data_IF_982960786690
#
_entry.id   IF_982960786690
#
_cell.length_a   1.000
_cell.length_b   1.000
_cell.length_c   1.000
_cell.angle_alpha   90.00
_cell.angle_beta   90.00
_cell.angle_gamma   90.00
#
_symmetry.space_group_name_H-M   'P 1'
#
loop_
_entity.id
_entity.type
_entity.pdbx_description
1 polymer ?
#
# COMPACT_ATOMS: atom_id res chain seq x y z
N UNK A 1 -27.24 36.11 7.39
CA UNK A 1 -26.08 37.61 8.02
C UNK A 1 -25.21 37.18 8.97
N UNK A 2 -24.17 36.50 8.96
CA UNK A 2 -23.38 36.24 10.05
C UNK A 2 -22.09 36.03 9.98
N UNK A 3 -21.94 37.61 10.19
CA UNK A 3 -20.58 38.84 10.51
C UNK A 3 -20.18 38.68 11.84
N UNK A 4 -19.44 37.86 12.37
CA UNK A 4 -19.13 37.75 13.73
C UNK A 4 -17.68 36.94 14.50
N UNK A 5 -16.92 35.94 13.19
CA UNK A 5 -15.68 35.23 13.05
C UNK A 5 -15.00 35.99 12.56
N UNK A 6 -13.79 36.65 12.83
CA UNK A 6 -12.51 37.31 11.99
C UNK A 6 -12.01 36.09 11.87
N UNK A 7 -11.55 35.77 10.25
CA UNK A 7 -10.93 34.89 9.71
C UNK A 7 -9.67 34.51 10.28
N UNK A 8 -8.99 33.65 11.23
CA UNK A 8 -7.98 33.71 11.94
C UNK A 8 -6.73 34.01 11.18
N UNK A 9 -6.61 33.38 9.83
CA UNK A 9 -5.83 33.53 8.61
C UNK A 9 -5.84 35.15 8.49
N UNK A 10 -6.34 36.03 8.58
CA UNK A 10 -6.23 37.49 7.57
C UNK A 10 -5.18 38.17 8.78
N UNK A 11 -4.49 39.02 7.45
CA UNK A 11 -3.76 39.83 7.83
C UNK A 11 -3.82 40.78 9.62
N UNK A 12 -4.88 41.58 9.86
CA UNK A 12 -5.02 41.84 10.74
C UNK A 12 -5.11 40.90 12.14
N UNK A 13 -5.88 39.90 12.20
CA UNK A 13 -5.77 38.56 12.58
C UNK A 13 -4.70 38.81 13.49
N UNK A 14 -3.38 38.28 12.50
CA UNK A 14 -2.15 37.11 12.65
C UNK A 14 -1.25 38.82 13.03
N UNK A 15 -1.19 39.82 13.00
CA UNK A 15 -0.66 41.38 13.62
C UNK A 15 -0.88 41.29 14.69
N UNK A 16 -2.19 41.13 15.66
CA UNK A 16 -3.40 41.32 16.30
C UNK A 16 -2.66 40.00 17.50
N UNK A 17 -1.86 38.74 17.10
CA UNK A 17 -2.41 37.39 17.81
C UNK A 17 -0.92 37.32 18.67
N UNK A 18 -2.12 37.07 20.23
CA UNK A 18 -1.42 36.82 21.30
C UNK A 18 -1.08 35.57 22.16
N UNK A 19 0.36 35.25 22.79
CA UNK A 19 0.38 34.36 23.07
C UNK A 19 1.07 34.33 24.39
N UNK A 20 0.55 32.91 25.10
CA UNK A 20 1.21 32.82 26.86
C UNK A 20 2.21 32.99 27.21
N UNK A 21 3.03 33.03 28.21
CA UNK A 21 4.54 32.62 28.08
C UNK A 21 4.86 31.38 28.39
N UNK A 22 5.84 31.19 28.44
CA UNK A 22 6.31 29.50 29.00
C UNK A 22 7.45 29.30 29.67
N UNK A 23 7.92 28.49 30.50
CA UNK A 23 9.13 28.41 30.82
C UNK A 23 10.61 28.16 30.51
N UNK A 24 10.00 28.04 29.28
CA UNK A 24 11.75 27.65 27.74
C UNK A 24 10.59 28.01 26.74
N UNK A 25 10.83 29.24 25.91
CA UNK A 25 9.46 29.53 24.85
C UNK A 25 10.42 30.64 23.84
N UNK A 26 10.09 30.96 22.84
CA UNK A 26 10.55 32.11 22.09
C UNK A 26 10.38 33.65 22.54
N UNK A 27 10.86 34.56 22.53
CA UNK A 27 11.17 35.99 22.70
C UNK A 27 10.16 36.72 22.10
N UNK A 28 8.89 36.73 22.90
CA UNK A 28 7.46 37.68 22.39
C UNK A 28 8.10 38.73 21.90
N UNK A 29 9.06 39.64 21.81
CA UNK A 29 9.12 41.14 20.84
C UNK A 29 9.12 40.73 19.70
N UNK A 30 10.11 39.72 19.21
CA UNK A 30 10.42 39.14 18.19
C UNK A 30 9.55 38.05 17.17
N UNK A 31 8.79 37.33 18.51
CA UNK A 31 7.29 36.58 17.77
C UNK A 31 6.23 37.83 17.17
N UNK A 32 6.37 38.76 18.21
CA UNK A 32 5.21 40.23 17.54
C UNK A 32 6.01 40.87 16.17
N UNK A 33 7.04 41.31 16.08
CA UNK A 33 7.62 41.67 14.68
C UNK A 33 7.90 40.91 14.13
N UNK A 34 7.88 39.17 13.96
CA UNK A 34 7.41 38.66 12.63
C UNK A 34 6.28 38.21 12.40
N UNK A 35 5.07 38.43 13.23
CA UNK A 35 3.55 38.46 13.18
C UNK A 35 2.95 39.35 12.03
N UNK A 36 3.85 40.85 12.48
CA UNK A 36 3.46 41.87 12.01
C UNK A 36 3.88 41.65 10.46
N UNK A 37 5.71 41.52 9.94
CA UNK A 37 6.17 40.97 8.81
C UNK A 37 5.43 40.00 7.91
N UNK A 38 4.78 39.21 8.79
CA UNK A 38 3.97 37.80 8.08
C UNK A 38 2.83 38.64 7.51
N UNK A 39 2.20 39.23 8.47
CA UNK A 39 0.96 39.79 7.78
C UNK A 39 0.94 41.16 6.63
N UNK A 40 2.09 42.05 6.25
CA UNK A 40 2.09 42.38 5.90
C UNK A 40 2.67 41.94 4.53
N UNK A 41 3.36 40.44 4.40
CA UNK A 41 3.54 39.90 3.06
C UNK A 41 2.72 39.04 2.87
N UNK A 42 1.40 38.95 3.78
CA UNK A 42 0.47 37.86 3.43
C UNK A 42 -0.70 39.13 2.77
N UNK A 43 -0.93 40.73 3.11
CA UNK A 43 -1.18 41.80 2.69
C UNK A 43 -1.13 41.69 1.35
N UNK A 44 0.50 42.00 0.74
CA UNK A 44 1.02 42.34 -0.42
C UNK A 44 0.22 41.05 -1.92
N UNK A 45 0.67 40.26 -1.17
CA UNK A 45 -0.06 38.71 -1.61
C UNK A 45 -1.38 38.94 -1.95
N UNK A 46 -2.38 39.30 -0.90
CA UNK A 46 -3.58 39.59 -0.73
C UNK A 46 -4.40 40.52 -2.03
N UNK A 47 -3.20 41.58 -1.89
CA UNK A 47 -3.38 42.68 -3.10
C UNK A 47 -3.19 42.31 -4.67
N UNK A 48 -1.84 41.79 -4.35
CA UNK A 48 -1.32 41.00 -6.01
C UNK A 48 -2.14 40.12 -6.85
N UNK A 49 -2.74 39.58 -5.62
CA UNK A 49 -4.17 38.44 -5.96
C UNK A 49 -5.20 38.86 -6.47
N UNK A 50 -5.44 40.02 -5.85
CA UNK A 50 -6.70 41.15 -6.59
C UNK A 50 -6.39 41.72 -7.99
N UNK A 51 -5.43 42.47 -7.83
CA UNK A 51 -4.61 42.46 -9.21
C UNK A 51 -4.75 41.38 -10.52
N UNK A 52 -4.23 40.81 -10.09
CA UNK A 52 -3.94 39.45 -10.93
C UNK A 52 -5.55 38.92 -11.56
N UNK A 53 -6.88 39.03 -10.76
CA UNK A 53 -7.99 38.54 -11.16
C UNK A 53 -8.17 39.87 -11.71
N UNK A 54 -8.27 41.12 -11.36
CA UNK A 54 -8.96 42.01 -12.04
C UNK A 54 -8.26 42.29 -13.72
N UNK A 55 -7.07 41.77 -13.83
CA UNK A 55 -6.05 41.73 -14.98
C UNK A 55 -6.72 40.42 -15.95
N UNK A 56 -6.64 39.32 -15.42
CA UNK A 56 -7.46 38.21 -15.91
C UNK A 56 -8.66 38.66 -16.62
N UNK A 57 -9.69 39.01 -15.49
CA UNK A 57 -11.34 39.44 -15.70
C UNK A 57 -11.16 40.37 -17.03
N UNK A 58 -9.92 41.31 -16.90
CA UNK A 58 -10.16 42.43 -18.90
C UNK A 58 -9.44 41.32 -19.37
N UNK A 59 -8.67 40.80 -19.58
CA UNK A 59 -8.00 39.69 -20.57
C UNK A 59 -8.98 38.94 -20.73
N UNK A 60 -10.03 38.44 -20.13
CA UNK A 60 -11.66 37.30 -20.70
C UNK A 60 -12.17 38.27 -21.57
N UNK A 61 -12.62 39.45 -20.82
CA UNK A 61 -13.50 40.16 -21.38
C UNK A 61 -13.05 40.86 -22.84
N UNK A 62 -11.56 40.86 -23.25
CA UNK A 62 -10.87 41.23 -24.22
C UNK A 62 -11.00 40.08 -25.47
N UNK A 63 -10.71 38.97 -24.46
CA UNK A 63 -10.75 37.79 -25.51
C UNK A 63 -12.02 37.50 -26.06
N UNK A 64 -13.24 37.99 -25.65
CA UNK A 64 -14.22 37.87 -25.87
C UNK A 64 -14.96 38.75 -26.87
N UNK A 65 -14.60 39.64 -26.87
CA UNK A 65 -14.72 41.25 -27.59
C UNK A 65 -14.12 40.72 -29.01
N UNK A 66 -12.60 40.29 -28.81
CA UNK A 66 -11.91 40.21 -30.36
C UNK A 66 -12.65 39.14 -30.47
N UNK A 67 -12.99 37.45 -29.82
CA UNK A 67 -13.49 36.53 -30.48
C UNK A 67 -15.04 36.94 -31.43
N UNK A 68 -15.97 37.96 -31.19
CA UNK A 68 -17.27 38.36 -31.89
C UNK A 68 -16.43 38.96 -33.05
N UNK A 69 -15.50 39.94 -32.94
CA UNK A 69 -15.42 40.60 -34.16
C UNK A 69 -14.30 40.04 -35.22
N UNK A 70 -14.42 38.78 -34.55
CA UNK A 70 -13.17 38.12 -35.61
C UNK A 70 -14.28 37.11 -36.55
N UNK A 71 -15.69 36.66 -35.72
CA UNK A 71 -16.52 36.21 -36.55
C UNK A 71 -17.27 36.82 -37.23
N UNK A 72 -17.85 38.39 -36.97
CA UNK A 72 -18.59 39.00 -37.70
C UNK A 72 -17.29 39.63 -38.71
N UNK A 73 -15.80 39.70 -39.04
CA UNK A 73 -15.02 39.75 -40.00
C UNK A 73 -14.95 38.59 -41.04
N UNK A 74 -15.04 37.01 -40.20
CA UNK A 74 -15.24 35.83 -41.04
C UNK A 74 -16.66 35.86 -41.79
N UNK A 75 -17.63 36.53 -41.11
CA UNK A 75 -18.65 36.67 -42.29
C UNK A 75 -18.64 37.55 -43.36
N UNK A 76 -17.95 38.89 -42.99
CA UNK A 76 -17.86 39.26 -44.08
C UNK A 76 -16.85 38.88 -45.34
N UNK A 77 -15.25 38.04 -44.81
CA UNK A 77 -14.56 37.75 -45.82
C UNK A 77 -14.97 36.48 -46.62
N UNK A 78 -16.14 35.37 -45.83
CA UNK A 78 -16.07 34.21 -46.44
C UNK A 78 -17.26 33.78 -46.67
N UNK A 79 -18.36 34.73 -46.64
CA UNK A 79 -19.91 35.04 -47.00
C UNK A 79 -20.06 33.59 -45.73
N UNK A 80 -21.82 34.41 -45.40
CA UNK A 80 -22.67 33.68 -44.11
C UNK A 80 -22.27 32.06 -44.12
N UNK A 81 -22.27 31.63 -44.91
CA UNK A 81 -22.78 30.05 -44.84
C UNK A 81 -21.00 29.36 -44.77
N UNK A 82 -20.08 29.82 -45.51
CA UNK A 82 -18.90 29.35 -44.53
C UNK A 82 -18.00 29.76 -43.26
N UNK A 83 -18.78 31.01 -42.79
CA UNK A 83 -18.65 31.27 -41.19
C UNK A 83 -19.44 30.42 -40.50
N UNK A 84 -20.69 30.22 -40.73
CA UNK A 84 -21.88 29.49 -39.95
C UNK A 84 -21.11 28.06 -40.01
N UNK A 85 -20.28 27.24 -41.05
CA UNK A 85 -19.95 26.27 -40.36
C UNK A 85 -18.55 26.06 -39.52
N UNK A 86 -17.84 27.07 -39.94
CA UNK A 86 -16.38 27.04 -38.82
C UNK A 86 -16.87 27.57 -37.66
N UNK A 87 -17.93 28.05 -37.24
CA UNK A 87 -18.56 28.78 -35.81
C UNK A 87 -19.51 27.70 -35.30
N UNK A 88 -19.86 26.63 -36.21
CA UNK A 88 -20.47 25.20 -35.90
C UNK A 88 -19.41 24.10 -35.18
N UNK A 89 -18.22 24.10 -35.92
CA UNK A 89 -17.03 23.34 -35.50
C UNK A 89 -16.09 23.78 -34.37
N UNK A 90 -16.52 25.40 -34.22
CA UNK A 90 -16.02 25.93 -32.78
C UNK A 90 -16.56 25.66 -31.44
N UNK A 91 -18.22 25.98 -31.92
CA UNK A 91 -18.64 25.60 -30.58
C UNK A 91 -18.68 23.61 -30.59
N UNK A 92 -18.54 23.13 -31.46
CA UNK A 92 -18.46 21.69 -31.01
C UNK A 92 -17.27 21.10 -30.47
N UNK A 93 -16.08 21.68 -30.23
CA UNK A 93 -14.85 21.82 -29.83
C UNK A 93 -14.74 22.59 -28.47
N UNK A 94 -15.79 23.12 -28.56
CA UNK A 94 -16.29 23.85 -27.17
C UNK A 94 -17.32 22.79 -26.40
N UNK A 95 -18.10 21.97 -27.10
CA UNK A 95 -18.66 21.20 -26.58
C UNK A 95 -17.74 20.03 -25.72
N UNK A 96 -17.08 19.48 -26.52
CA UNK A 96 -16.39 18.25 -26.36
C UNK A 96 -15.15 18.44 -25.74
N UNK A 97 -14.47 20.21 -25.13
CA UNK A 97 -14.02 20.20 -23.97
C UNK A 97 -14.41 20.87 -22.86
N UNK A 98 -15.95 20.72 -23.30
CA UNK A 98 -16.64 21.00 -21.71
C UNK A 98 -16.93 19.54 -21.32
N UNK A 99 -17.70 18.44 -22.60
CA UNK A 99 -17.54 17.15 -22.00
C UNK A 99 -16.29 16.72 -21.14
N UNK A 100 -15.30 16.82 -21.92
CA UNK A 100 -13.74 16.41 -21.26
C UNK A 100 -13.55 16.34 -19.82
N UNK A 101 -14.15 18.34 -19.73
CA UNK A 101 -13.73 18.70 -18.46
C UNK A 101 -14.83 18.25 -17.74
N UNK A 102 -16.08 17.67 -17.92
CA UNK A 102 -17.23 16.73 -16.89
C UNK A 102 -16.61 15.73 -16.53
N UNK A 103 -15.90 14.95 -17.25
CA UNK A 103 -15.43 13.22 -16.99
C UNK A 103 -14.38 13.67 -16.36
N UNK A 104 -13.31 14.47 -16.35
CA UNK A 104 -12.30 14.82 -15.97
C UNK A 104 -12.43 15.05 -14.11
N UNK A 105 -13.63 15.73 -13.78
CA UNK A 105 -14.23 15.81 -12.35
C UNK A 105 -14.99 14.47 -11.83
N UNK A 106 -15.38 13.54 -12.78
CA UNK A 106 -16.13 12.46 -12.40
C UNK A 106 -15.30 11.38 -11.80
N UNK A 107 -14.20 11.58 -12.86
CA UNK A 107 -13.02 10.74 -12.29
C UNK A 107 -12.16 11.43 -10.95
N UNK A 108 -12.03 12.53 -10.89
CA UNK A 108 -11.64 12.87 -9.67
C UNK A 108 -12.44 12.65 -8.71
N UNK A 109 -13.78 12.81 -8.52
CA UNK A 109 -14.87 12.28 -7.32
C UNK A 109 -14.72 11.14 -7.43
N UNK A 110 -14.77 9.80 -7.90
CA UNK A 110 -14.35 8.53 -7.85
C UNK A 110 -13.24 8.87 -7.51
N UNK A 111 -11.90 9.00 -7.41
CA UNK A 111 -10.60 8.68 -7.26
C UNK A 111 -10.46 9.87 -5.49
N UNK A 112 -11.54 10.68 -5.17
CA UNK A 112 -11.67 10.78 -3.86
C UNK A 112 -12.19 10.08 -2.95
N UNK A 113 -13.47 9.57 -3.36
CA UNK A 113 -14.46 8.47 -2.78
C UNK A 113 -13.57 7.10 -2.82
N UNK A 114 -12.99 6.48 -3.73
CA UNK A 114 -11.75 5.90 -3.23
C UNK A 114 -10.72 5.87 -2.01
N UNK A 115 -10.24 6.97 -1.86
CA UNK A 115 -9.46 7.29 -0.97
C UNK A 115 -9.99 7.70 0.69
N UNK A 116 -11.38 8.05 0.65
CA UNK A 116 -12.72 7.65 1.59
C UNK A 116 -12.57 6.48 2.01
N UNK A 117 -12.84 5.72 0.79
CA UNK A 117 -12.86 4.53 1.16
C UNK A 117 -11.76 3.72 1.98
N UNK A 118 -10.87 4.23 1.22
CA UNK A 118 -9.09 3.28 2.01
C UNK A 118 -9.15 3.74 3.54
N UNK A 119 -9.30 5.39 3.86
CA UNK A 119 -9.13 5.70 4.94
C UNK A 119 -10.08 5.23 5.69
N UNK A 120 -11.43 4.97 5.35
CA UNK A 120 -12.12 4.24 6.30
C UNK A 120 -12.12 2.77 7.14
N UNK A 121 -11.13 2.02 5.50
CA UNK A 121 -10.76 0.67 6.25
C UNK A 121 -9.47 1.02 7.38
N UNK A 122 -8.90 1.85 6.84
CA UNK A 122 -7.38 1.84 7.50
C UNK A 122 -7.76 2.24 9.44
N UNK A 123 -8.98 3.74 9.16
CA UNK A 123 -9.74 3.56 10.75
C UNK A 123 -10.13 2.67 10.96
N UNK A 124 -11.23 1.31 10.68
CA UNK A 124 -11.26 0.48 11.30
C UNK A 124 -10.43 -0.79 11.89
N UNK A 125 -9.12 -0.54 10.70
CA UNK A 125 -8.08 -1.35 11.34
C UNK A 125 -7.60 -1.24 12.23
N UNK A 126 -6.70 -0.19 12.68
CA UNK A 126 -6.42 0.84 13.95
C UNK A 126 -7.16 0.47 15.12
N UNK A 127 -8.48 0.85 14.83
CA UNK A 127 -9.73 0.46 16.01
C UNK A 127 -9.40 -1.33 16.49
N UNK A 128 -9.88 -1.87 15.50
CA UNK A 128 -9.71 -3.56 15.76
C UNK A 128 -8.04 -3.96 16.56
N UNK A 129 -6.98 -2.98 15.49
CA UNK A 129 -5.83 -3.11 15.98
C UNK A 129 -5.55 -2.80 18.26
N UNK A 130 -5.98 -1.30 18.18
CA UNK A 130 -6.37 -1.06 19.62
C UNK A 130 -7.01 -2.07 20.71
N UNK A 131 -7.91 -2.44 19.83
CA UNK A 131 -8.72 -3.27 20.84
C UNK A 131 -8.06 -5.14 20.83
N UNK A 132 -7.42 -5.32 19.91
CA UNK A 132 -6.56 -5.92 20.81
C UNK A 132 -5.60 -6.07 21.51
N UNK A 133 -4.84 -4.63 21.22
CA UNK A 133 -4.07 -4.60 22.21
C UNK A 133 -3.98 -4.03 23.79
N UNK A 134 -5.41 -3.66 23.93
CA UNK A 134 -6.60 -3.59 24.99
C UNK A 134 -6.82 -5.18 25.43
N UNK A 135 -7.06 -5.58 24.63
CA UNK A 135 -7.32 -7.38 24.95
C UNK A 135 -6.31 -8.16 26.30
N UNK A 136 -4.66 -7.86 24.79
CA UNK A 136 -3.55 -8.63 24.99
C UNK A 136 -3.01 -7.83 26.72
N UNK A 137 -3.28 -6.68 26.64
CA UNK A 137 -2.52 -6.44 27.82
C UNK A 137 -3.38 -6.76 29.35
N UNK A 138 -4.87 -6.89 29.14
CA UNK A 138 -5.40 -7.13 29.80
C UNK A 138 -5.50 -8.60 30.50
N UNK A 139 -5.38 -9.53 29.38
CA UNK A 139 -4.52 -11.20 29.42
C UNK A 139 -3.24 -10.83 30.58
N UNK A 140 -2.30 -10.21 29.96
CA UNK A 140 -1.16 -10.17 30.62
C UNK A 140 -1.23 -9.79 32.08
N UNK A 141 -2.41 -8.94 32.35
CA UNK A 141 -2.14 -8.62 33.62
C UNK A 141 -3.01 -9.52 34.84
N UNK A 142 -3.71 -10.23 33.98
CA UNK A 142 -4.63 -11.47 34.19
C UNK A 142 -3.05 -12.50 34.76
N UNK A 143 -2.36 -13.30 34.10
CA UNK A 143 -1.36 -13.78 33.69
C UNK A 143 -0.57 -13.48 34.92
N UNK A 144 -0.17 -12.35 35.31
CA UNK A 144 0.62 -11.35 36.34
C UNK A 144 0.23 -11.58 37.99
N UNK A 145 -1.16 -11.63 37.85
CA UNK A 145 -2.22 -11.54 39.07
C UNK A 145 -2.06 -13.38 39.11
N UNK A 146 -2.06 -14.05 38.19
CA UNK A 146 -2.08 -15.44 38.83
C UNK A 146 -0.69 -15.76 39.13
N UNK A 147 0.58 -15.13 38.62
CA UNK A 147 1.65 -15.19 39.14
C UNK A 147 1.93 -14.94 40.60
N UNK A 148 1.50 -13.59 40.80
CA UNK A 148 2.02 -13.31 42.02
C UNK A 148 0.91 -14.10 43.32
N UNK A 149 -0.10 -14.84 42.77
CA UNK A 149 -1.12 -15.54 43.97
C UNK A 149 -0.10 -16.63 43.83
N UNK A 150 0.01 -17.41 42.77
CA UNK A 150 0.88 -18.65 43.09
C UNK A 150 2.03 -18.50 43.98
N UNK A 151 3.29 -17.07 43.75
CA UNK A 151 4.25 -16.72 44.58
C UNK A 151 3.73 -16.75 45.98
N UNK A 152 2.45 -16.11 46.21
CA UNK A 152 2.29 -16.11 47.73
C UNK A 152 2.33 -17.16 48.77
N UNK A 153 1.86 -17.68 47.65
CA UNK A 153 1.02 -19.22 48.40
C UNK A 153 2.50 -20.26 48.33
N UNK A 154 3.23 -20.28 47.43
CA UNK A 154 4.69 -21.02 47.52
C UNK A 154 5.08 -20.40 48.98
N UNK A 155 5.17 -19.11 49.12
CA UNK A 155 5.69 -18.36 50.01
C UNK A 155 4.82 -19.06 51.58
N UNK A 156 3.90 -18.78 51.56
CA UNK A 156 2.95 -19.71 52.58
C UNK A 156 3.53 -20.95 52.92
N UNK A 157 3.74 -21.57 52.12
CA UNK A 157 3.84 -22.91 52.10
C UNK A 157 5.52 -23.44 52.56
N UNK A 158 6.44 -22.19 51.80
CA UNK A 158 7.47 -22.18 52.58
C UNK A 158 7.76 -21.89 54.13
N UNK A 159 6.82 -20.68 54.50
CA UNK A 159 6.71 -20.63 55.69
C UNK A 159 6.46 -21.91 56.70
N UNK A 160 5.24 -22.61 56.41
CA UNK A 160 4.89 -23.77 56.87
C UNK A 160 5.80 -25.07 57.21
N UNK A 161 6.77 -24.56 55.95
CA UNK A 161 7.86 -25.46 56.12
C UNK A 161 9.27 -25.10 56.66
N UNK A 162 9.33 -24.00 57.19
CA UNK A 162 10.59 -23.36 58.28
C UNK A 162 11.11 -24.09 58.98
N UNK A 163 12.11 -24.94 59.12
CA UNK A 163 12.63 -25.82 60.75
C UNK A 163 12.12 -25.29 61.67
N UNK A 164 12.36 -23.46 61.74
CA UNK A 164 11.86 -23.25 62.85
C UNK A 164 10.41 -22.94 63.24
N UNK A 165 9.40 -22.83 62.40
CA UNK A 165 8.23 -23.03 62.61
C UNK A 165 7.79 -24.44 62.88
N UNK A 166 8.16 -25.62 62.28
CA UNK A 166 7.98 -26.90 62.37
C UNK A 166 8.81 -27.20 63.91
N UNK A 167 9.47 -26.47 64.74
CA UNK A 167 10.33 -27.00 65.94
C UNK A 167 9.54 -26.44 66.82
N UNK A 168 8.45 -25.12 66.82
CA UNK A 168 7.66 -24.40 67.23
C UNK A 168 6.50 -24.94 67.61
N UNK A 169 5.77 -25.85 66.40
CA UNK A 169 4.40 -26.60 66.73
C UNK A 169 4.79 -27.61 67.14
N UNK A 170 5.71 -28.52 67.17
CA UNK A 170 6.01 -29.85 67.60
C UNK A 170 5.91 -29.57 69.20
N UNK A 171 6.68 -28.66 69.29
CA UNK A 171 6.77 -28.30 70.90
C UNK A 171 5.64 -27.66 71.52
N UNK A 172 4.61 -26.95 70.95
CA UNK A 172 3.15 -26.70 71.31
C UNK A 172 2.26 -28.24 71.06
N UNK A 173 2.56 -29.04 70.75
CA UNK A 173 1.56 -30.10 70.35
C UNK A 173 2.56 -31.52 71.53
N UNK A 174 4.03 -30.84 72.38
CA UNK A 174 4.15 -31.92 73.91
C UNK A 174 3.97 -30.75 75.00
N UNK A 175 3.30 -29.86 74.72
CA UNK A 175 3.06 -29.24 76.06
C UNK A 175 1.43 -29.02 76.14
N UNK A 176 0.77 -29.24 75.26
CA UNK A 176 -0.77 -30.03 74.97
C UNK A 176 -1.21 -31.09 76.45
N UNK A 177 -2.04 -30.97 77.28
CA UNK A 177 -2.46 -31.87 78.18
C UNK A 177 -3.47 -33.08 78.03
N UNK A 178 -2.83 -33.84 78.20
CA UNK A 178 -3.43 -35.25 77.52
C UNK A 178 -4.42 -35.53 78.48
N UNK A 179 -5.52 -35.10 77.72
CA UNK A 179 -6.79 -35.49 78.22
C UNK A 179 -8.20 -35.31 77.27
N UNK A 180 -8.32 -36.79 76.32
CA UNK A 180 -9.51 -37.20 76.06
C UNK A 180 -9.14 -38.77 75.37
N UNK A 181 -9.36 -39.48 75.76
CA UNK A 181 -9.03 -40.76 75.15
C UNK A 181 -10.34 -41.70 74.79
N UNK A 182 -11.20 -40.85 75.09
CA UNK A 182 -12.62 -41.47 76.03
C UNK A 182 -13.88 -41.65 74.84
N UNK A 183 -13.98 -40.85 73.94
CA UNK A 183 -14.78 -40.13 73.51
C UNK A 183 -15.23 -40.25 71.61
N UNK A 184 -14.27 -41.68 71.06
CA UNK A 184 -14.70 -41.44 70.00
C UNK A 184 -15.28 -42.87 69.49
N UNK A 185 -15.64 -43.61 69.98
CA UNK A 185 -15.74 -45.36 70.24
C UNK A 185 -17.01 -45.60 69.82
N UNK A 186 -18.41 -44.91 69.70
CA UNK A 186 -19.55 -44.70 69.69
C UNK A 186 -20.50 -44.30 68.82
N UNK A 187 -19.93 -43.94 67.67
CA UNK A 187 -20.59 -43.64 66.22
C UNK A 187 -19.99 -44.57 64.91
N UNK A 188 -20.48 -46.31 65.38
CA UNK A 188 -20.31 -47.17 63.83
C UNK A 188 -20.71 -48.14 64.39
N UNK A 189 -22.22 -48.24 64.31
CA UNK A 189 -23.58 -49.00 64.00
C UNK A 189 -24.92 -48.26 63.72
N UNK A 190 -25.65 -49.01 63.07
CA UNK A 190 -26.92 -48.65 63.03
C UNK A 190 -27.56 -48.21 60.98
N UNK A 191 -27.61 -49.78 60.46
CA UNK A 191 -28.76 -49.91 59.60
C UNK A 191 -28.86 -48.25 58.68
N UNK A 192 -29.01 -48.18 57.12
CA UNK A 192 -30.10 -48.48 56.29
C UNK A 192 -31.40 -48.00 57.06
N UNK A 193 -32.36 -47.66 55.66
CA UNK A 193 -33.79 -47.51 55.02
C UNK A 193 -33.81 -46.43 54.07
N UNK A 194 -34.14 -46.55 52.59
CA UNK A 194 -35.50 -45.94 52.60
C UNK A 194 -35.07 -44.61 51.08
N UNK A 195 -34.99 -44.88 49.81
CA UNK A 195 -35.58 -44.87 48.21
C UNK A 195 -35.74 -43.25 47.57
N UNK A 196 -35.41 -43.17 46.98
CA UNK A 196 -36.35 -41.71 46.04
C UNK A 196 -35.48 -40.56 44.70
N UNK A 197 -35.68 -42.23 43.80
CA UNK A 197 -35.89 -41.75 42.14
C UNK A 197 -34.89 -40.43 41.76
N UNK A 198 -34.03 -40.24 40.84
CA UNK A 198 -33.77 -39.53 39.67
C UNK A 198 -32.94 -39.97 38.45
N UNK A 199 -33.81 -40.00 37.14
CA UNK A 199 -32.49 -40.29 36.29
C UNK A 199 -31.55 -39.02 35.77
N UNK A 200 -30.44 -39.40 35.01
CA UNK A 200 -30.62 -40.07 33.38
C UNK A 200 -29.05 -40.92 33.21
N UNK A 201 -28.72 -40.71 32.43
CA UNK A 201 -27.40 -41.03 31.24
C UNK A 201 -27.68 -40.04 30.43
N UNK A 202 -27.01 -39.80 29.38
CA UNK A 202 -25.82 -40.30 28.51
C UNK A 202 -24.29 -39.54 27.91
N UNK A 203 -23.74 -39.55 27.60
CA UNK A 203 -22.52 -40.26 27.14
C UNK A 203 -21.08 -39.82 26.75
N UNK A 204 -19.93 -40.58 26.81
CA UNK A 204 -19.02 -40.82 26.12
C UNK A 204 -17.92 -39.78 25.44
N UNK A 205 -16.64 -40.19 25.95
CA UNK A 205 -15.93 -40.49 24.62
C UNK A 205 -14.58 -41.24 25.27
N UNK A 206 -13.79 -42.03 24.97
CA UNK A 206 -12.58 -42.20 24.64
C UNK A 206 -12.36 -42.78 23.20
N UNK A 207 -11.44 -42.73 22.54
CA UNK A 207 -9.79 -43.26 23.31
C UNK A 207 -8.72 -42.93 22.56
N UNK A 208 -7.25 -43.34 23.38
CA UNK A 208 -5.73 -43.57 22.90
C UNK A 208 -5.05 -42.25 22.24
N UNK A 209 -4.09 -42.60 22.79
CA UNK A 209 -3.10 -43.04 23.37
C UNK A 209 -1.49 -42.56 22.74
N UNK A 210 -0.34 -43.42 23.57
CA UNK A 210 1.09 -43.01 23.86
C UNK A 210 1.39 -42.29 23.76
N UNK A 211 3.35 -41.77 23.65
CA UNK A 211 3.55 -42.90 24.41
C UNK A 211 5.26 -41.29 24.79
N UNK A 212 5.93 -42.65 25.75
CA UNK A 212 6.93 -42.45 26.36
C UNK A 212 7.42 -40.64 27.08
N UNK A 213 7.62 -41.27 28.34
CA UNK A 213 8.70 -40.10 28.91
C UNK A 213 9.78 -40.44 29.08
N UNK A 214 10.74 -39.50 28.45
CA UNK A 214 12.40 -39.99 29.16
C UNK A 214 12.89 -38.02 29.11
N UNK A 215 12.53 -37.60 30.46
CA UNK A 215 13.63 -38.15 31.61
C UNK A 215 15.18 -37.96 30.68
N UNK A 216 15.32 -36.61 30.99
CA UNK A 216 17.33 -35.88 31.31
C UNK A 216 16.57 -34.48 31.87
N UNK A 217 17.67 -34.89 33.19
CA UNK A 217 17.79 -33.41 34.01
C UNK A 217 18.41 -32.05 33.68
N UNK A 218 18.36 -30.92 34.03
CA UNK A 218 19.39 -29.83 33.99
C UNK A 218 20.57 -29.75 33.77
N UNK A 219 21.52 -29.31 32.94
CA UNK A 219 22.51 -28.67 33.42
C UNK A 219 22.53 -27.60 32.78
N UNK A 220 23.29 -26.77 34.28
CA UNK A 220 22.17 -24.76 33.91
C UNK A 220 24.14 -24.67 33.70
N UNK A 221 24.06 -23.82 32.52
CA UNK A 221 25.47 -23.11 32.02
C UNK A 221 24.10 -21.44 31.89
N UNK A 222 24.67 -20.50 32.77
CA UNK A 222 24.22 -18.86 32.81
C UNK A 222 24.88 -18.65 32.11
N UNK A 223 25.22 -18.33 30.82
CA UNK A 223 25.76 -17.29 29.87
C UNK A 223 25.05 -15.83 30.11
N UNK A 224 25.82 -14.67 30.68
CA UNK A 224 25.62 -13.63 31.06
C UNK A 224 24.96 -12.86 29.65
N UNK A 225 23.88 -11.84 30.31
CA UNK A 225 23.21 -11.16 29.03
C UNK A 225 23.98 -10.19 29.71
N UNK A 226 24.98 -9.32 28.84
CA UNK A 226 25.31 -7.59 28.70
C UNK A 226 26.79 -8.02 29.69
N UNK A 227 27.88 -8.67 29.46
CA UNK A 227 29.39 -7.81 30.24
C UNK A 227 29.05 -6.22 29.41
N UNK A 228 29.16 -5.37 30.49
CA UNK A 228 29.02 -4.23 29.87
C UNK A 228 30.02 -3.27 30.15
N UNK A 229 31.51 -2.24 29.09
CA UNK A 229 31.72 -1.04 29.46
C UNK A 229 31.55 0.02 28.42
N UNK A 230 31.51 1.34 28.85
CA UNK A 230 32.07 2.45 28.25
C UNK A 230 31.86 2.87 26.55
N UNK A 231 31.56 3.96 26.82
CA UNK A 231 31.69 5.21 25.56
C UNK A 231 32.77 5.39 25.05
N UNK A 232 33.41 6.06 23.77
CA UNK A 232 34.48 6.53 23.59
C UNK A 232 35.56 6.55 23.54
N UNK A 233 36.32 6.57 22.60
CA UNK A 233 36.59 7.64 21.48
C UNK A 233 37.14 6.67 19.91
N UNK A 234 36.67 7.33 18.54
CA UNK A 234 37.15 7.47 18.02
C UNK A 234 37.56 6.35 16.98
N UNK A 235 37.43 6.95 15.98
CA UNK A 235 38.01 5.51 14.38
C UNK A 235 38.46 4.01 14.08
N UNK A 236 37.77 3.37 13.45
CA UNK A 236 37.96 4.01 11.93
C UNK A 236 36.48 2.77 11.59
N UNK A 237 36.05 3.60 10.96
CA UNK A 237 34.98 3.54 10.04
C UNK A 237 35.19 2.19 8.77
N UNK A 238 35.24 0.93 9.14
CA UNK A 238 35.17 -0.40 7.71
C UNK A 238 33.44 -0.07 7.36
N UNK A 239 33.79 0.62 6.43
CA UNK A 239 32.76 1.08 5.56
C UNK A 239 32.88 -0.47 4.82
N UNK A 240 31.69 -1.61 5.12
CA UNK A 240 31.39 -2.61 4.22
C UNK A 240 29.67 -2.11 3.88
N UNK A 241 30.24 -1.50 3.15
CA UNK A 241 28.93 -0.78 1.69
C UNK A 241 28.25 -1.41 1.62
N UNK A 242 27.26 -2.29 1.87
CA UNK A 242 26.19 -2.81 1.05
C UNK A 242 25.46 -1.98 0.59
N UNK A 243 25.91 -1.26 -0.35
CA UNK A 243 24.92 -0.70 -0.91
C UNK A 243 23.81 -1.49 -1.88
N UNK A 244 22.99 -1.72 -1.43
CA UNK A 244 22.08 -2.16 -1.96
C UNK A 244 21.63 -1.19 -3.28
N UNK A 245 21.85 -1.74 -4.65
CA UNK A 245 20.87 -0.67 -5.57
C UNK A 245 19.37 -0.67 -4.71
N UNK A 246 19.29 0.58 -5.20
CA UNK A 246 17.73 0.59 -4.99
C UNK A 246 16.87 -0.19 -5.93
N UNK A 247 15.72 -0.45 -6.09
CA UNK A 247 14.49 -1.17 -6.83
C UNK A 247 14.82 -0.34 -7.93
N UNK A 248 14.75 1.03 -8.21
CA UNK A 248 14.67 2.03 -8.88
C UNK A 248 15.82 2.18 -10.08
N UNK A 249 16.88 2.25 -9.11
CA UNK A 249 17.96 2.34 -10.14
C UNK A 249 18.43 1.25 -10.65
N UNK A 250 17.95 -0.32 -10.03
CA UNK A 250 18.12 -1.66 -11.13
C UNK A 250 17.54 -1.58 -12.10
N UNK A 251 16.32 -1.33 -11.94
CA UNK A 251 15.43 -1.07 -12.92
C UNK A 251 15.46 0.19 -13.99
N UNK A 252 15.92 1.24 -13.46
CA UNK A 252 15.92 1.91 -14.49
C UNK A 252 16.93 2.03 -15.59
N UNK A 253 18.36 1.34 -15.21
CA UNK A 253 19.16 1.17 -16.06
C UNK A 253 18.48 0.38 -17.30
N UNK A 254 18.24 -0.51 -17.01
CA UNK A 254 17.65 -1.64 -17.66
C UNK A 254 16.47 -1.41 -19.06
N UNK A 255 15.34 -0.65 -18.11
CA UNK A 255 14.27 -0.50 -18.42
C UNK A 255 14.77 0.06 -19.92
N UNK A 256 15.36 1.53 -19.86
CA UNK A 256 15.36 2.26 -20.73
C UNK A 256 16.01 1.48 -21.94
N UNK A 257 16.89 0.59 -22.08
CA UNK A 257 17.18 -0.40 -23.00
C UNK A 257 16.17 -1.01 -23.50
N UNK A 258 15.32 -2.04 -23.03
CA UNK A 258 14.53 -3.06 -23.18
C UNK A 258 13.45 -2.39 -23.57
N UNK A 259 13.06 -1.21 -23.36
CA UNK A 259 11.89 -0.17 -23.86
C UNK A 259 12.24 0.80 -25.19
N UNK A 260 13.04 0.84 -25.71
CA UNK A 260 13.47 1.02 -26.73
C UNK A 260 13.56 0.06 -27.91
N UNK A 261 13.83 -0.95 -27.10
CA UNK A 261 14.36 -2.82 -28.18
C UNK A 261 12.84 -2.64 -28.57
N UNK A 262 12.04 -2.59 -27.55
CA UNK A 262 10.57 -3.23 -27.66
C UNK A 262 9.54 -2.31 -28.81
N UNK A 263 9.48 -1.00 -28.54
CA UNK A 263 9.65 0.10 -29.39
C UNK A 263 9.90 0.20 -31.05
N UNK A 264 10.92 -0.59 -30.68
CA UNK A 264 11.68 -0.64 -32.16
C UNK A 264 10.87 -2.25 -33.07
N UNK A 265 10.78 -3.43 -31.69
CA UNK A 265 9.87 -4.25 -32.78
C UNK A 265 8.94 -3.86 -32.80
N UNK A 266 8.36 -2.96 -32.36
CA UNK A 266 6.53 -2.51 -32.54
C UNK A 266 6.74 -1.59 -33.22
N UNK A 267 7.66 -0.94 -34.19
CA UNK A 267 7.69 -0.41 -35.53
C UNK A 267 7.80 -1.57 -36.57
N UNK A 268 8.94 -2.30 -36.75
CA UNK A 268 9.31 -3.26 -37.63
C UNK A 268 8.06 -4.21 -37.74
N UNK A 269 7.45 -4.33 -36.58
CA UNK A 269 5.88 -5.15 -36.57
C UNK A 269 4.74 -4.37 -37.27
N UNK A 270 4.19 -3.03 -37.09
CA UNK A 270 3.77 -1.99 -37.70
C UNK A 270 4.29 -2.26 -39.04
N UNK A 271 5.19 -1.96 -40.01
CA UNK A 271 5.63 -2.27 -41.10
C UNK A 271 4.99 -3.64 -41.66
N UNK A 272 5.39 -3.97 -41.07
CA UNK A 272 5.32 -5.83 -41.62
C UNK A 272 3.31 -5.86 -41.66
N UNK A 273 2.90 -5.32 -40.45
CA UNK A 273 1.23 -5.45 -40.30
C UNK A 273 0.95 -4.79 -41.98
N UNK A 274 1.16 -3.85 -41.61
CA UNK A 274 0.75 -3.07 -42.76
C UNK A 274 1.17 -3.06 -44.65
N UNK A 275 2.01 -3.67 -44.41
CA UNK A 275 2.40 -4.62 -46.31
C UNK A 275 1.73 -5.87 -46.08
N UNK A 276 1.39 -6.56 -45.15
CA UNK A 276 0.34 -7.59 -44.98
C UNK A 276 -1.00 -7.24 -45.46
N UNK A 277 -1.37 -6.05 -45.07
CA UNK A 277 -2.65 -5.48 -44.78
C UNK A 277 -3.25 -4.80 -46.34
N UNK A 278 -1.85 -4.54 -46.84
CA UNK A 278 -1.65 -4.17 -48.66
C UNK A 278 -1.77 -5.12 -49.45
N UNK A 279 -1.48 -6.09 -48.97
CA UNK A 279 -0.72 -7.23 -49.84
C UNK A 279 -2.73 -7.85 -50.62
N UNK A 280 -2.55 -8.28 -51.96
CA UNK A 280 -3.36 -8.58 -52.41
C UNK A 280 -4.10 -10.20 -51.86
N UNK A 281 -3.29 -11.06 -51.01
CA UNK A 281 -3.63 -12.12 -50.72
C UNK A 281 -4.32 -12.09 -49.36
N UNK A 282 -5.64 -12.20 -49.40
CA UNK A 282 -6.72 -12.38 -48.46
C UNK A 282 -6.21 -13.13 -47.04
N UNK A 283 -5.54 -14.25 -47.04
CA UNK A 283 -5.29 -14.60 -46.05
C UNK A 283 -4.39 -13.68 -44.73
N UNK A 284 -3.67 -13.27 -45.23
CA UNK A 284 -2.63 -12.20 -44.88
C UNK A 284 -3.32 -11.11 -44.48
N UNK A 285 -4.18 -10.58 -45.38
CA UNK A 285 -5.09 -9.24 -44.84
C UNK A 285 -5.75 -9.74 -43.55
N UNK A 286 -6.70 -10.95 -43.44
CA UNK A 286 -7.44 -11.20 -42.25
C UNK A 286 -6.75 -11.93 -41.37
N UNK A 287 -5.35 -11.94 -41.32
CA UNK A 287 -4.54 -12.38 -40.00
C UNK A 287 -2.90 -12.20 -40.28
N UNK A 288 -2.62 -10.47 -40.29
CA UNK A 288 -1.62 -10.18 -40.71
C UNK A 288 -0.31 -10.36 -39.67
N UNK A 289 -0.99 -10.99 -38.56
CA UNK A 289 0.11 -10.76 -37.12
C UNK A 289 0.41 -12.71 -37.37
N UNK A 290 1.85 -13.00 -36.68
CA UNK A 290 1.82 -14.80 -36.42
C UNK A 290 0.75 -15.12 -35.17
N UNK A 291 0.78 -16.78 -35.31
CA UNK A 291 0.29 -17.01 -34.35
C UNK A 291 0.47 -16.69 -32.44
N UNK A 292 -0.18 -16.48 -32.02
CA UNK A 292 0.07 -16.52 -30.45
C UNK A 292 1.28 -16.76 -29.52
N UNK A 293 1.61 -18.31 -29.69
CA UNK A 293 2.28 -18.85 -28.81
C UNK A 293 4.08 -18.37 -29.59
N UNK A 294 4.23 -17.89 -31.48
CA UNK A 294 4.94 -17.47 -32.31
C UNK A 294 5.18 -15.89 -31.61
N UNK A 295 4.12 -15.40 -31.71
CA UNK A 295 4.29 -14.08 -31.52
C UNK A 295 4.68 -13.79 -29.83
N UNK A 296 4.20 -14.50 -28.78
CA UNK A 296 4.79 -14.54 -27.48
C UNK A 296 6.02 -14.88 -27.62
N UNK A 297 6.73 -15.96 -28.40
CA UNK A 297 7.84 -16.40 -27.85
C UNK A 297 9.53 -15.10 -28.83
N UNK A 298 8.25 -14.82 -30.38
CA UNK A 298 9.16 -13.30 -30.59
C UNK A 298 9.82 -12.39 -29.75
N UNK A 299 8.41 -11.87 -28.64
CA UNK A 299 8.74 -10.68 -28.43
C UNK A 299 9.55 -10.86 -26.89
N UNK A 300 9.27 -12.18 -26.39
CA UNK A 300 9.44 -12.48 -24.69
C UNK A 300 11.19 -12.89 -24.88
N UNK A 301 11.60 -13.30 -26.47
CA UNK A 301 13.23 -13.11 -26.35
C UNK A 301 14.14 -12.13 -26.17
N UNK A 302 13.39 -10.94 -26.79
CA UNK A 302 13.89 -9.34 -26.67
C UNK A 302 14.02 -8.77 -25.05
N UNK A 303 13.30 -9.67 -24.16
CA UNK A 303 13.33 -9.10 -22.72
C UNK A 303 13.61 -9.92 -21.76
N UNK A 304 14.18 -11.18 -22.18
CA UNK A 304 14.69 -11.98 -21.04
C UNK A 304 15.83 -11.78 -20.59
N UNK A 305 17.03 -11.24 -21.34
CA UNK A 305 17.90 -10.54 -20.79
C UNK A 305 17.65 -9.59 -19.98
N UNK A 306 16.29 -8.97 -19.70
CA UNK A 306 16.51 -7.74 -18.65
C UNK A 306 15.67 -8.08 -17.46
N UNK A 307 15.25 -9.39 -17.84
CA UNK A 307 14.41 -9.90 -16.52
C UNK A 307 15.14 -11.10 -15.89
N UNK A 308 16.21 -11.67 -16.48
CA UNK A 308 17.10 -12.03 -15.60
C UNK A 308 17.95 -10.86 -14.36
N UNK A 309 18.44 -10.09 -15.55
CA UNK A 309 19.21 -8.87 -14.50
C UNK A 309 18.44 -8.72 -13.54
N UNK A 310 16.81 -7.86 -13.44
CA UNK A 310 16.15 -7.94 -12.34
C UNK A 310 16.36 -9.14 -11.42
N UNK A 311 16.08 -10.30 -12.04
CA UNK A 311 15.81 -11.05 -10.87
C UNK A 311 16.96 -11.64 -10.15
N UNK A 312 18.31 -11.65 -11.01
CA UNK A 312 19.91 -11.99 -10.49
C UNK A 312 19.96 -9.90 -9.14
N UNK A 313 19.67 -9.71 -9.70
CA UNK A 313 19.86 -8.11 -8.55
C UNK A 313 18.83 -8.51 -7.44
N UNK A 314 17.38 -8.75 -7.75
CA UNK A 314 16.58 -9.20 -6.64
C UNK A 314 16.87 -10.40 -5.49
N UNK A 315 17.47 -11.56 -6.45
CA UNK A 315 18.19 -12.40 -5.53
C UNK A 315 19.51 -11.69 -4.14
N UNK A 316 20.02 -11.08 -5.34
CA UNK A 316 21.39 -10.55 -4.23
C UNK A 316 21.22 -9.31 -3.40
N UNK A 317 20.37 -8.97 -3.57
CA UNK A 317 19.57 -7.90 -2.57
C UNK A 317 19.16 -8.48 -0.93
N UNK A 318 18.71 -9.80 -1.38
CA UNK A 318 19.09 -10.71 -0.12
C UNK A 318 20.38 -11.66 0.23
N UNK A 319 21.35 -11.37 -0.68
CA UNK A 319 22.27 -12.96 -0.30
C UNK A 319 21.86 -13.86 -0.72
N UNK A 320 21.06 -14.55 -1.02
CA UNK A 320 20.50 -15.54 -2.09
C UNK A 320 22.11 -16.18 -3.15
N UNK A 321 22.62 -17.29 -2.68
CA UNK A 321 22.97 -17.91 -4.04
C UNK A 321 22.67 -18.64 -4.85
N UNK A 322 21.41 -18.74 -4.98
CA UNK A 322 20.04 -19.49 -5.80
C UNK A 322 19.05 -18.27 -6.34
N UNK A 323 19.40 -18.89 -7.18
CA UNK A 323 18.13 -17.56 -8.02
C UNK A 323 17.04 -18.30 -9.01
N UNK A 324 15.73 -18.16 -8.29
CA UNK A 324 14.78 -18.59 -9.35
C UNK A 324 14.53 -18.18 -10.59
N UNK A 325 15.22 -18.03 -11.29
CA UNK A 325 15.58 -17.01 -12.32
C UNK A 325 14.98 -17.81 -13.30
N UNK A 326 13.68 -18.99 -13.39
CA UNK A 326 12.97 -19.49 -14.40
C UNK A 326 11.83 -19.66 -14.04
N UNK A 327 11.31 -19.41 -12.74
CA UNK A 327 10.14 -18.52 -11.86
C UNK A 327 9.94 -17.09 -12.31
N UNK A 328 10.88 -16.55 -11.69
CA UNK A 328 11.13 -14.71 -12.00
C UNK A 328 10.79 -14.48 -13.26
N UNK A 329 11.68 -15.17 -14.59
CA UNK A 329 11.27 -14.56 -16.03
C UNK A 329 9.63 -15.49 -16.05
N UNK A 330 9.66 -16.64 -15.86
CA UNK A 330 7.84 -17.04 -15.95
C UNK A 330 6.71 -15.84 -15.40
N UNK A 331 7.28 -15.39 -14.26
CA UNK A 331 6.27 -14.10 -13.84
C UNK A 331 6.31 -12.85 -14.67
N UNK A 332 7.26 -12.59 -15.09
CA UNK A 332 7.68 -11.08 -16.21
C UNK A 332 6.84 -11.33 -17.52
N UNK A 333 6.92 -12.64 -17.96
CA UNK A 333 6.45 -12.71 -19.48
C UNK A 333 5.25 -13.05 -19.32
N UNK A 334 4.86 -13.17 -18.07
CA UNK A 334 2.98 -13.27 -17.38
C UNK A 334 2.54 -11.84 -17.81
N UNK A 335 2.85 -10.93 -16.66
CA UNK A 335 2.49 -9.51 -16.64
C UNK A 335 2.73 -8.91 -18.14
N UNK A 336 3.81 -9.53 -19.24
CA UNK A 336 3.65 -8.66 -20.27
C UNK A 336 2.95 -8.69 -21.04
N UNK A 337 2.46 -10.29 -21.28
CA UNK A 337 1.82 -11.13 -22.25
C UNK A 337 0.28 -10.92 -22.07
N UNK A 338 -0.51 -9.91 -20.76
CA UNK A 338 -1.42 -10.32 -20.09
C UNK A 338 -1.56 -8.75 -20.84
N UNK A 339 -0.77 -7.82 -20.17
CA UNK A 339 -0.49 -5.79 -19.85
C UNK A 339 -0.29 -5.34 -21.64
N UNK A 340 0.30 -6.80 -22.28
CA UNK A 340 1.05 -6.12 -23.50
C UNK A 340 0.80 -6.73 -25.21
N UNK A 341 1.28 -8.07 -24.85
CA UNK A 341 0.84 -8.79 -26.00
C UNK A 341 -0.50 -9.04 -26.54
N UNK A 342 -1.30 -9.48 -25.52
CA UNK A 342 -2.53 -9.77 -25.60
C UNK A 342 -3.69 -8.65 -26.24
N UNK A 343 -3.12 -7.61 -25.38
CA UNK A 343 -3.50 -6.35 -25.97
C UNK A 343 -3.65 -6.09 -27.25
N UNK A 344 -2.28 -5.55 -27.57
CA UNK A 344 -1.63 -5.48 -29.25
C UNK A 344 -2.21 -6.06 -30.06
N UNK A 345 -2.17 -7.54 -29.76
CA UNK A 345 -2.62 -8.43 -31.08
C UNK A 345 -4.37 -8.86 -30.72
N UNK A 346 -4.89 -8.09 -29.57
CA UNK A 346 -6.36 -8.18 -29.69
C UNK A 346 -6.68 -7.05 -30.25
N UNK A 347 -6.09 -5.62 -30.35
CA UNK A 347 -7.04 -4.93 -30.81
C UNK A 347 -6.88 -4.69 -32.19
N UNK A 348 -5.48 -5.33 -32.75
CA UNK A 348 -5.35 -5.82 -33.85
C UNK A 348 -6.68 -6.70 -34.55
N UNK A 349 -6.55 -7.52 -34.13
CA UNK A 349 -7.54 -8.59 -34.70
C UNK A 349 -9.21 -8.32 -34.64
N UNK A 350 -9.40 -7.37 -33.69
CA UNK A 350 -11.02 -7.41 -33.41
C UNK A 350 -10.64 -5.62 -34.65
N UNK A 351 -10.08 -4.67 -34.45
CA UNK A 351 -9.86 -3.71 -35.38
C UNK A 351 -10.29 -4.38 -37.16
N UNK A 352 -9.60 -5.36 -37.63
CA UNK A 352 -9.43 -6.22 -38.79
C UNK A 352 -11.04 -6.68 -38.73
N UNK A 353 -11.67 -7.25 -37.65
CA UNK A 353 -13.27 -7.63 -37.60
C UNK A 353 -13.93 -6.58 -37.64
N UNK A 354 -14.02 -5.43 -37.14
CA UNK A 354 -15.30 -4.69 -36.66
C UNK A 354 -15.39 -3.42 -38.12
N UNK A 355 -14.05 -3.31 -38.83
CA UNK A 355 -13.89 -2.59 -40.23
C UNK A 355 -14.46 -3.46 -41.62
N UNK A 356 -14.49 -5.01 -41.30
CA UNK A 356 -15.08 -6.01 -42.46
C UNK A 356 -13.84 -5.55 -43.53
N UNK A 357 -14.36 -4.72 -44.90
CA UNK A 357 -13.88 -4.75 -46.51
C UNK A 357 -12.99 -3.25 -45.93
N UNK A 358 -12.80 -2.25 -45.11
CA UNK A 358 -12.56 -0.61 -45.47
C UNK A 358 -11.34 -0.51 -44.52
N UNK A 359 -10.33 -1.09 -45.66
CA UNK A 359 -9.17 -1.22 -45.68
C UNK A 359 -8.38 0.38 -45.08
N UNK A 360 -9.24 1.37 -45.21
CA UNK A 360 -8.51 2.91 -44.80
C UNK A 360 -8.94 3.00 -43.32
N UNK A 361 -10.24 2.52 -43.28
CA UNK A 361 -10.48 2.35 -41.46
C UNK A 361 -9.33 1.25 -40.73
N UNK A 362 -8.90 0.11 -41.32
CA UNK A 362 -8.15 -0.95 -40.60
C UNK A 362 -7.07 0.26 -40.12
N UNK A 363 -6.60 0.28 -41.58
CA UNK A 363 -5.36 1.23 -41.50
C UNK A 363 -5.00 2.52 -40.41
N UNK A 364 -5.63 3.01 -40.43
CA UNK A 364 -5.80 4.29 -39.39
C UNK A 364 -6.39 3.87 -38.06
N UNK A 365 -6.95 2.83 -37.75
CA UNK A 365 -7.32 2.48 -36.45
C UNK A 365 -5.97 1.40 -35.49
N UNK A 366 -5.18 0.37 -36.65
CA UNK A 366 -3.92 -0.38 -36.63
C UNK A 366 -2.59 0.97 -35.94
N UNK A 367 -2.68 1.78 -37.26
CA UNK A 367 -1.41 2.64 -36.63
C UNK A 367 -1.82 3.56 -35.66
N UNK A 368 -3.59 3.89 -34.70
CA UNK A 368 -3.64 4.51 -33.44
C UNK A 368 -3.35 3.46 -32.27
N UNK A 369 -3.64 1.76 -32.68
CA UNK A 369 -3.38 1.17 -31.62
C UNK A 369 -1.43 0.82 -31.16
N UNK A 370 -1.25 1.29 -32.38
CA UNK A 370 0.39 0.55 -32.23
C UNK A 370 1.20 2.41 -31.86
N UNK A 371 0.54 3.44 -32.22
CA UNK A 371 0.85 4.36 -31.31
C UNK A 371 0.77 4.86 -29.93
N UNK A 372 -0.61 4.54 -29.14
CA UNK A 372 -0.91 4.02 -28.32
C UNK A 372 -0.19 3.40 -27.25
N UNK A 373 0.22 1.88 -27.98
CA UNK A 373 0.90 1.11 -26.92
C UNK A 373 2.42 1.67 -26.98
N UNK A 374 3.35 2.15 -27.77
CA UNK A 374 4.40 3.14 -28.41
C UNK A 374 4.55 4.08 -27.23
N UNK A 375 3.20 4.72 -26.65
CA UNK A 375 3.18 5.96 -25.72
C UNK A 375 3.85 5.72 -24.50
N UNK A 376 2.99 5.08 -23.27
CA UNK A 376 2.97 4.98 -22.30
C UNK A 376 2.72 3.50 -21.78
N UNK A 377 1.87 2.77 -22.43
CA UNK A 377 1.72 1.33 -22.26
C UNK A 377 3.29 0.59 -22.10
N UNK A 378 3.63 0.83 -23.12
CA UNK A 378 5.39 -0.14 -22.99
C UNK A 378 6.05 -0.38 -21.90
N UNK A 379 6.22 1.10 -21.94
CA UNK A 379 7.03 1.72 -20.50
C UNK A 379 6.43 1.16 -19.02
N UNK A 380 5.10 1.25 -18.67
CA UNK A 380 4.31 1.11 -17.72
C UNK A 380 4.37 -0.71 -17.70
N UNK A 381 4.15 -1.37 -18.62
CA UNK A 381 3.99 -2.79 -18.67
C UNK A 381 5.26 -3.56 -18.23
N UNK A 382 6.87 -3.08 -19.40
CA UNK A 382 7.81 -3.05 -19.19
C UNK A 382 8.70 -3.14 -17.22
N UNK A 383 7.89 -2.00 -16.63
CA UNK A 383 8.16 -1.49 -15.29
C UNK A 383 7.73 -2.85 -14.81
N UNK A 384 6.36 -2.79 -14.39
CA UNK A 384 5.80 -4.10 -14.04
C UNK A 384 6.31 -5.57 -13.98
N UNK A 385 6.47 -5.39 -15.05
CA UNK A 385 7.01 -7.11 -15.15
C UNK A 385 8.51 -7.23 -14.61
N UNK A 386 9.93 -6.20 -14.85
CA UNK A 386 10.91 -5.87 -14.21
C UNK A 386 10.73 -6.35 -12.51
N UNK A 387 9.72 -5.18 -12.24
CA UNK A 387 9.49 -5.51 -10.98
C UNK A 387 8.89 -7.24 -10.36
N UNK A 388 7.75 -7.44 -10.98
CA UNK A 388 7.44 -8.70 -10.84
C UNK A 388 8.68 -10.03 -10.71
N UNK A 389 9.54 -9.87 -11.86
CA UNK A 389 11.07 -10.94 -11.81
C UNK A 389 11.79 -10.56 -10.38
N UNK A 390 12.19 -9.17 -10.30
CA UNK A 390 12.67 -8.90 -8.62
C UNK A 390 12.43 -9.43 -7.36
N UNK A 391 10.73 -9.27 -7.45
CA UNK A 391 10.11 -9.73 -6.42
C UNK A 391 10.01 -10.93 -5.78
N UNK A 392 9.82 -11.65 -7.23
CA UNK A 392 9.85 -13.36 -7.76
C UNK A 392 10.78 -13.98 -6.82
N UNK A 393 12.35 -13.20 -7.26
CA UNK A 393 13.69 -13.50 -6.88
C UNK A 393 13.87 -13.24 -5.44
N UNK A 394 12.63 -12.66 -5.07
CA UNK A 394 13.32 -12.32 -3.26
C UNK A 394 12.43 -13.44 -2.23
N UNK A 395 12.01 -14.41 -2.95
CA UNK A 395 10.64 -15.83 -2.81
C UNK A 395 11.54 -16.94 -2.72
#
# INVERSE_FOLDING_TARGET
MDASSPNPSSPDSISQATFPPSRKGFDQERVRAFLVAVAAEMQVVIDENARLSSELDEAERRAVNLAKMDDELLQELLGEEKARTLVSAREETRVERAEMRARLREIVEEADRHVEQANLKIARLRESARLWAEETELHQRRLAEQFDRARALAADVVAVLDPQSIVADVASIEEMPMMASDALSDVFDGQSDGDGHGESAVAGAEPSSGESVTDDGPSAEVVPLFPGRQRETEDVLVDVGISTPRLDEVIGNELAGVVRSVKKAFADELDVVLAALDSDDEKKRRTPLPGPAAYRKRHVKLMTSAFTAAAEAGAADLGSDSVDGEAACAAAIAVVDEQLLSFVRGQVMQTIKDHGDDQRAIVKSVRAAYREVKGERVESALFAAMTAAYETAQR
#
